data_IF_131126863006
#
_entry.id   IF_131126863006
#
_cell.length_a   1.000
_cell.length_b   1.000
_cell.length_c   1.000
_cell.angle_alpha   90.00
_cell.angle_beta   90.00
_cell.angle_gamma   90.00
#
_symmetry.space_group_name_H-M   'P 1'
#
loop_
_entity.id
_entity.type
_entity.pdbx_description
1 polymer ?
#
# COMPACT_ATOMS: atom_id res chain seq x y z
N UNK A 1 -1.70 21.57 -11.45
CA UNK A 1 -1.69 20.91 -10.15
C UNK A 1 -2.39 19.74 -9.92
N UNK A 2 -3.57 19.50 -10.88
CA UNK A 2 -4.46 17.80 -10.96
C UNK A 2 -4.43 16.72 -11.66
N UNK A 3 -3.53 17.09 -12.47
CA UNK A 3 -3.50 16.42 -13.92
C UNK A 3 -1.99 14.57 -13.14
N UNK A 4 -1.49 15.03 -12.28
CA UNK A 4 -0.63 13.87 -11.70
C UNK A 4 -1.81 12.81 -10.85
N UNK A 5 -2.74 13.54 -10.35
CA UNK A 5 -3.41 12.72 -8.89
C UNK A 5 -4.64 11.62 -9.54
N UNK A 6 -5.04 11.81 -10.62
CA UNK A 6 -6.08 10.94 -11.37
C UNK A 6 -5.14 8.82 -11.71
N UNK A 7 -3.69 9.51 -11.62
CA UNK A 7 -3.00 8.09 -12.30
C UNK A 7 -2.92 6.29 -11.87
N UNK A 8 -2.64 7.40 -10.04
CA UNK A 8 -2.72 6.35 -9.16
C UNK A 8 -3.91 5.45 -8.95
N UNK A 9 -5.14 6.31 -9.47
CA UNK A 9 -6.73 5.57 -9.42
C UNK A 9 -6.62 4.44 -10.27
N UNK A 10 -6.17 4.68 -11.54
CA UNK A 10 -6.29 3.54 -12.56
C UNK A 10 -4.82 2.30 -12.42
N UNK A 11 -4.06 2.85 -11.40
CA UNK A 11 -3.52 1.37 -11.15
C UNK A 11 -3.69 0.53 -10.16
N UNK A 12 -4.70 0.93 -9.36
CA UNK A 12 -5.27 0.20 -8.28
C UNK A 12 -5.70 -1.22 -8.60
N UNK A 13 -6.71 -1.07 -9.48
CA UNK A 13 -7.12 -2.43 -10.26
C UNK A 13 -6.68 -3.28 -11.25
N UNK A 14 -5.25 -2.60 -11.38
CA UNK A 14 -4.27 -3.31 -12.52
C UNK A 14 -3.45 -4.14 -11.75
N UNK A 15 -3.08 -3.15 -10.33
CA UNK A 15 -2.40 -4.45 -9.62
C UNK A 15 -2.89 -5.33 -8.94
N UNK A 16 -4.69 -5.16 -8.57
CA UNK A 16 -5.27 -6.38 -8.35
C UNK A 16 -5.60 -7.43 -9.26
N UNK A 17 -5.44 -7.06 -10.47
CA UNK A 17 -5.89 -8.05 -11.65
C UNK A 17 -4.78 -9.15 -11.93
N UNK A 18 -2.96 -8.11 -11.47
CA UNK A 18 -1.96 -8.83 -12.22
C UNK A 18 -1.69 -9.61 -10.53
N UNK A 19 -2.23 -8.94 -9.61
CA UNK A 19 -1.80 -10.43 -8.56
C UNK A 19 -2.52 -11.27 -8.16
N UNK A 20 -3.83 -11.29 -8.73
CA UNK A 20 -4.60 -12.85 -9.16
C UNK A 20 -4.03 -13.52 -10.15
N UNK A 21 -3.53 -13.04 -11.10
CA UNK A 21 -3.08 -13.76 -11.78
C UNK A 21 -1.65 -14.67 -11.19
N UNK A 22 -0.86 -14.28 -10.40
CA UNK A 22 0.75 -14.64 -9.92
C UNK A 22 0.02 -15.45 -8.74
N UNK A 23 -0.81 -15.65 -8.23
CA UNK A 23 -1.28 -16.04 -6.66
C UNK A 23 -2.16 -17.40 -6.66
N UNK A 24 -2.02 -18.65 -7.23
CA UNK A 24 -2.58 -19.97 -6.51
C UNK A 24 -3.72 -19.66 -5.42
N UNK A 25 -4.08 -18.94 -4.86
CA UNK A 25 -5.16 -18.65 -3.95
C UNK A 25 -6.95 -18.63 -4.24
N UNK A 26 -7.61 -19.41 -3.96
CA UNK A 26 -8.84 -20.15 -4.06
C UNK A 26 -9.65 -19.04 -3.79
N UNK A 27 -10.65 -19.16 -4.86
CA UNK A 27 -11.42 -18.03 -5.23
C UNK A 27 -12.72 -17.51 -4.25
N UNK A 28 -11.94 -17.34 -3.05
CA UNK A 28 -13.18 -15.92 -1.81
C UNK A 28 -12.99 -14.42 -1.97
N UNK A 29 -12.23 -13.99 -2.77
CA UNK A 29 -11.84 -12.66 -2.32
C UNK A 29 -12.58 -12.15 -3.74
N UNK A 30 -13.58 -12.52 -4.13
CA UNK A 30 -14.58 -11.06 -5.35
C UNK A 30 -15.33 -10.67 -4.68
N UNK A 31 -15.77 -10.28 -3.56
CA UNK A 31 -16.74 -9.29 -3.25
C UNK A 31 -15.58 -8.70 -1.86
N UNK A 32 -14.69 -7.96 -1.76
CA UNK A 32 -14.10 -7.37 -0.32
C UNK A 32 -13.93 -6.24 -1.10
N UNK A 33 -14.08 -5.13 -0.10
CA UNK A 33 -14.44 -3.46 -0.35
C UNK A 33 -12.91 -2.82 -1.28
N UNK A 34 -12.29 -2.70 -1.85
CA UNK A 34 -11.47 -2.16 -2.92
C UNK A 34 -11.36 -0.79 -2.26
N UNK A 35 -10.87 -0.29 -1.25
CA UNK A 35 -10.84 1.33 -0.44
C UNK A 35 -9.33 1.87 -1.99
N UNK A 36 -10.04 2.80 -2.25
CA UNK A 36 -9.37 3.98 -3.37
C UNK A 36 -9.10 5.05 -2.64
N UNK A 37 -7.72 5.55 -2.73
CA UNK A 37 -7.03 7.14 -2.01
C UNK A 37 -6.85 7.62 -2.56
N UNK A 38 -7.20 8.66 -2.10
CA UNK A 38 -6.88 10.24 -2.70
C UNK A 38 -6.28 10.71 -1.13
N UNK A 39 -4.50 11.64 -0.87
CA UNK A 39 -4.44 11.99 0.10
C UNK A 39 -4.60 13.43 -0.82
N UNK A 40 -5.71 14.32 0.22
CA UNK A 40 -5.77 15.24 0.28
C UNK A 40 -4.43 15.92 1.30
N UNK A 41 -4.56 17.59 0.87
CA UNK A 41 -3.37 18.21 1.69
C UNK A 41 -3.81 18.87 3.37
N UNK A 42 -3.74 17.47 3.77
CA UNK A 42 -3.56 17.49 5.26
C UNK A 42 -2.48 18.05 5.79
N UNK A 43 -2.57 19.07 6.90
CA UNK A 43 -1.37 19.39 7.72
C UNK A 43 -0.93 18.43 8.88
N UNK A 44 -0.69 17.25 8.34
CA UNK A 44 -0.78 16.07 9.33
C UNK A 44 0.48 15.40 8.60
N UNK A 45 1.78 15.35 9.04
CA UNK A 45 2.80 14.76 8.99
C UNK A 45 2.46 12.80 8.68
N UNK A 46 1.25 12.37 9.19
CA UNK A 46 0.90 10.76 9.56
C UNK A 46 0.20 10.33 8.43
N UNK A 47 -0.36 11.66 7.66
CA UNK A 47 -1.25 11.56 6.66
C UNK A 47 -0.94 10.56 5.41
N UNK A 48 -0.29 9.96 5.26
CA UNK A 48 0.42 8.59 4.28
C UNK A 48 -0.74 8.03 4.07
N UNK A 49 -0.82 7.54 2.50
CA UNK A 49 -1.81 6.71 1.85
C UNK A 49 -2.61 5.70 3.13
N UNK A 50 -1.43 4.92 2.96
CA UNK A 50 -1.69 4.03 4.33
C UNK A 50 -2.91 3.43 5.57
N UNK A 51 -1.93 4.89 5.92
CA UNK A 51 -2.58 5.49 7.26
C UNK A 51 -3.84 5.56 6.63
N UNK A 52 -4.18 6.59 5.98
CA UNK A 52 -5.82 6.92 5.67
C UNK A 52 -6.53 5.64 5.45
N UNK A 53 -5.37 4.60 4.67
CA UNK A 53 -6.43 2.85 3.97
C UNK A 53 -6.78 2.70 5.12
N UNK A 54 -5.73 2.59 6.08
CA UNK A 54 -5.92 1.51 7.30
C UNK A 54 -7.54 1.85 8.21
N UNK A 55 -7.48 3.38 8.58
CA UNK A 55 -8.48 4.56 8.67
C UNK A 55 -9.66 3.83 8.27
N UNK A 56 -9.74 4.20 7.37
CA UNK A 56 -11.01 3.84 6.37
C UNK A 56 -11.07 2.54 6.54
N UNK A 57 -10.61 1.23 6.50
CA UNK A 57 -10.86 0.37 6.14
C UNK A 57 -11.37 -0.07 7.17
N UNK A 58 -11.28 -0.01 8.39
CA UNK A 58 -11.68 -0.12 9.77
C UNK A 58 -12.77 0.81 10.12
N UNK A 59 -12.88 1.77 10.06
CA UNK A 59 -14.29 2.46 10.34
C UNK A 59 -15.05 1.70 9.35
N UNK A 60 -14.89 1.22 7.89
CA UNK A 60 -16.14 0.70 7.23
C UNK A 60 -16.43 -1.11 7.55
N UNK A 61 -15.66 -1.57 8.34
CA UNK A 61 -15.71 -3.03 8.28
C UNK A 61 -16.37 -2.99 10.46
N UNK A 62 -16.01 -1.87 10.87
CA UNK A 62 -16.21 -1.51 12.62
C UNK A 62 -15.36 -2.53 13.14
N UNK A 63 -13.91 -2.83 12.53
CA UNK A 63 -13.09 -3.09 13.45
C UNK A 63 -11.91 -2.87 13.34
N UNK A 64 -10.38 -2.56 14.01
CA UNK A 64 -9.47 -2.04 14.10
C UNK A 64 -8.75 -3.32 13.50
N UNK A 65 -8.95 -4.53 12.89
CA UNK A 65 -8.07 -5.95 12.93
C UNK A 65 -8.87 -6.52 11.24
N UNK A 66 -7.70 -5.96 10.19
CA UNK A 66 -7.98 -5.65 9.23
C UNK A 66 -7.17 -7.43 8.63
N UNK A 67 -7.78 -8.55 9.15
CA UNK A 67 -7.28 -9.81 8.98
C UNK A 67 -7.64 -10.52 7.52
N UNK A 68 -8.91 -9.93 7.18
CA UNK A 68 -9.52 -10.13 6.07
C UNK A 68 -9.00 -9.08 4.58
N UNK A 69 -7.96 -8.06 4.57
CA UNK A 69 -7.70 -7.06 3.87
C UNK A 69 -6.59 -7.55 3.25
N UNK A 70 -6.41 -7.00 2.08
CA UNK A 70 -5.02 -6.94 1.38
C UNK A 70 -4.99 -5.41 1.03
N UNK A 71 -3.55 -4.91 1.17
CA UNK A 71 -3.59 -3.64 1.33
C UNK A 71 -2.60 -3.13 -0.17
N UNK A 72 -3.32 -2.24 -1.10
CA UNK A 72 -1.62 -2.20 -1.92
C UNK A 72 -1.77 -0.55 -2.44
N UNK A 73 -0.56 -0.26 -2.30
CA UNK A 73 0.16 0.46 -2.41
C UNK A 73 1.12 1.17 -3.49
N UNK A 74 1.29 1.94 -3.87
CA UNK A 74 1.89 2.50 -4.92
C UNK A 74 3.80 2.53 -5.40
N UNK A 75 3.92 2.93 -3.44
CA UNK A 75 5.40 2.85 -3.44
C UNK A 75 5.57 2.41 -2.36
N UNK A 76 7.33 1.76 -1.70
CA UNK A 76 7.10 0.49 -1.16
C UNK A 76 6.64 1.44 0.76
N UNK A 77 6.08 1.02 1.60
CA UNK A 77 5.40 1.48 2.46
C UNK A 77 6.90 1.93 3.67
N UNK A 78 6.72 2.64 4.41
CA UNK A 78 7.91 3.72 5.25
C UNK A 78 7.94 3.15 6.95
N UNK A 79 8.65 3.05 7.80
CA UNK A 79 8.71 2.13 8.94
C UNK A 79 7.47 2.58 9.68
N UNK A 80 6.40 3.98 9.42
CA UNK A 80 5.87 4.37 10.12
C UNK A 80 4.10 3.61 9.60
N UNK A 81 4.24 3.15 8.65
CA UNK A 81 3.44 2.42 7.41
C UNK A 81 3.47 1.43 7.69
N UNK A 82 4.60 0.91 7.44
CA UNK A 82 4.99 -0.86 7.58
C UNK A 82 4.56 -1.47 9.38
N UNK A 83 4.90 -0.49 10.33
CA UNK A 83 4.35 -0.55 11.80
C UNK A 83 3.02 -0.73 11.63
N UNK A 84 2.41 -0.17 11.31
CA UNK A 84 0.81 0.36 11.16
C UNK A 84 0.44 -0.95 10.83
N UNK A 85 0.58 -1.25 9.71
CA UNK A 85 0.01 -2.65 8.83
C UNK A 85 -0.09 -3.86 9.51
N UNK A 86 1.49 -3.77 10.54
CA UNK A 86 1.46 -5.15 11.83
C UNK A 86 0.54 -4.66 12.91
N UNK A 87 0.31 -3.63 13.05
CA UNK A 87 -0.62 -3.33 14.28
C UNK A 87 -1.73 -3.68 13.83
N UNK A 88 -2.62 -3.05 12.82
CA UNK A 88 -3.94 -3.48 11.90
C UNK A 88 -3.82 -4.92 11.73
N UNK A 89 -3.14 -5.82 11.80
CA UNK A 89 -3.36 -7.33 11.39
C UNK A 89 -3.36 -7.29 10.09
N UNK A 90 -3.11 -6.56 9.29
CA UNK A 90 -3.27 -6.70 7.63
C UNK A 90 -2.60 -8.48 7.06
N UNK A 91 -2.96 -9.02 6.63
CA UNK A 91 -2.56 -10.42 6.35
C UNK A 91 -1.52 -9.95 4.96
N UNK A 92 -1.60 -9.29 4.13
CA UNK A 92 -0.70 -8.70 2.90
C UNK A 92 -1.19 -7.36 2.64
N UNK A 93 0.32 -7.31 2.09
CA UNK A 93 0.72 -5.69 1.18
C UNK A 93 1.32 -6.20 -0.16
N UNK A 94 0.78 -5.24 -0.85
CA UNK A 94 1.45 -5.59 -2.30
C UNK A 94 1.67 -3.51 -2.66
N UNK A 95 3.10 -3.52 -2.87
CA UNK A 95 3.69 -2.39 -3.31
C UNK A 95 3.96 -2.06 -4.71
N UNK A 96 4.13 -1.03 -5.86
CA UNK A 96 4.71 -0.88 -6.85
C UNK A 96 6.29 -0.49 -6.87
N UNK A 97 6.58 0.92 -6.73
CA UNK A 97 7.66 1.17 -6.53
C UNK A 97 8.78 1.14 -5.65
N UNK A 98 10.15 1.01 -4.90
CA UNK A 98 10.91 0.39 -4.37
C UNK A 98 10.77 1.97 -3.75
N UNK A 99 11.22 2.48 -2.27
CA UNK A 99 11.69 3.82 -1.90
C UNK A 99 12.98 3.50 -1.47
N UNK A 100 13.85 4.30 -2.01
CA UNK A 100 15.35 4.12 -1.77
C UNK A 100 15.78 5.13 -0.49
N UNK A 101 14.71 5.82 0.09
CA UNK A 101 15.09 6.71 0.88
C UNK A 101 14.56 6.28 2.38
N UNK A 102 13.17 5.86 2.30
CA UNK A 102 12.52 5.69 3.30
C UNK A 102 11.47 4.08 3.34
N UNK A 103 12.48 2.94 2.33
CA UNK A 103 11.41 2.15 2.19
C UNK A 103 11.48 0.61 3.20
N UNK A 104 10.73 0.75 4.21
CA UNK A 104 10.81 -0.77 5.28
C UNK A 104 10.28 -1.95 5.24
N UNK A 105 10.34 -2.62 4.03
CA UNK A 105 9.87 -3.69 3.29
C UNK A 105 11.14 -4.36 3.18
N UNK A 106 11.53 -3.80 1.75
CA UNK A 106 12.43 -4.36 1.47
C UNK A 106 13.86 -3.45 1.21
N UNK A 107 14.00 -2.07 1.23
CA UNK A 107 14.90 -1.09 0.87
C UNK A 107 15.88 -1.04 1.93
N UNK A 108 15.24 -0.48 2.99
CA UNK A 108 15.70 0.17 3.85
C UNK A 108 15.67 -0.54 5.11
N UNK A 109 14.07 -1.41 5.20
CA UNK A 109 14.40 -2.29 6.26
C UNK A 109 13.47 -3.56 6.05
N UNK A 110 13.87 -4.72 6.75
CA UNK A 110 13.06 -5.75 6.66
C UNK A 110 11.68 -6.26 7.48
N UNK A 111 11.31 -5.02 7.89
CA UNK A 111 10.11 -5.11 9.11
C UNK A 111 9.39 -6.13 8.54
N UNK A 112 8.71 -6.42 8.09
CA UNK A 112 7.44 -7.37 7.77
C UNK A 112 8.47 -9.59 8.02
N UNK A 113 9.96 -9.50 7.98
CA UNK A 113 10.68 -10.36 8.11
C UNK A 113 10.58 -10.50 9.35
N UNK A 114 11.17 -9.66 10.40
CA UNK A 114 11.53 -9.82 11.54
C UNK A 114 10.88 -11.13 12.56
N UNK A 115 11.52 -11.72 12.89
CA UNK A 115 10.79 -13.26 13.77
C UNK A 115 10.71 -12.85 15.14
N UNK A 116 10.77 -11.89 15.82
CA UNK A 116 10.50 -11.21 16.83
C UNK A 116 8.77 -10.44 17.01
N UNK A 117 8.08 -10.50 16.08
CA UNK A 117 7.02 -10.00 15.33
C UNK A 117 6.32 -10.62 15.45
N UNK A 118 4.95 -10.59 16.47
CA UNK A 118 3.60 -11.51 16.47
C UNK A 118 2.45 -11.86 15.34
N UNK A 119 2.88 -10.92 14.26
CA UNK A 119 2.07 -10.70 12.95
C UNK A 119 2.98 -10.89 12.02
N UNK A 120 2.33 -11.81 10.77
CA UNK A 120 3.27 -12.16 9.59
C UNK A 120 2.83 -11.50 8.34
N UNK A 121 3.07 -10.46 7.63
CA UNK A 121 2.47 -9.96 6.36
C UNK A 121 3.07 -10.39 5.10
N UNK A 122 2.36 -11.25 4.48
CA UNK A 122 2.52 -11.47 3.18
C UNK A 122 2.84 -10.31 2.02
N UNK A 123 4.18 -10.06 1.55
CA UNK A 123 4.07 -8.96 0.44
C UNK A 123 4.83 -9.10 -0.58
N UNK A 124 4.32 -8.52 -1.71
CA UNK A 124 4.83 -8.30 -3.25
C UNK A 124 4.97 -7.13 -3.42
N UNK A 125 6.47 -7.39 -3.75
CA UNK A 125 6.69 -5.69 -4.45
C UNK A 125 6.69 -5.20 -5.77
N UNK A 126 7.34 -4.72 -6.38
CA UNK A 126 7.63 -4.20 -7.76
C UNK A 126 6.49 -4.04 -8.91
N UNK A 127 5.10 -4.46 -8.25
CA UNK A 127 4.20 -5.04 -8.99
C UNK A 127 3.59 -3.30 -9.86
N UNK A 128 3.92 -3.48 -11.28
CA UNK A 128 4.26 -1.96 -12.20
C UNK A 128 5.26 -0.58 -11.26
N UNK A 129 6.40 -1.31 -11.20
CA UNK A 129 7.34 -0.56 -10.48
C UNK A 129 7.49 0.45 -11.22
N UNK A 130 7.78 0.55 -12.87
CA UNK A 130 7.76 1.59 -13.63
C UNK A 130 6.88 2.62 -13.93
N UNK A 131 5.59 2.46 -13.73
CA UNK A 131 4.41 2.90 -13.69
C UNK A 131 4.09 3.46 -12.49
N UNK A 132 4.26 3.10 -11.22
CA UNK A 132 4.38 3.83 -10.15
C UNK A 132 5.72 4.64 -10.25
N UNK A 133 6.56 4.18 -10.22
CA UNK A 133 7.68 5.53 -10.16
C UNK A 133 7.54 6.38 -10.51
N UNK A 134 6.98 6.05 -12.03
CA UNK A 134 7.19 7.49 -12.97
C UNK A 134 6.00 8.15 -12.06
N UNK A 135 5.08 8.05 -11.55
CA UNK A 135 3.82 8.98 -11.23
C UNK A 135 4.69 9.93 -10.26
N UNK A 136 5.45 8.97 -9.22
CA UNK A 136 6.01 9.85 -8.41
C UNK A 136 7.14 10.85 -8.58
N UNK A 137 7.98 10.17 -10.12
CA UNK A 137 8.67 11.14 -10.71
C UNK A 137 8.54 12.26 -11.19
N UNK A 138 6.69 12.35 -11.93
CA UNK A 138 6.63 13.39 -12.30
C UNK A 138 5.57 14.27 -11.42
N UNK A 139 5.42 14.26 -10.31
CA UNK A 139 5.17 14.78 -9.29
C UNK A 139 5.69 15.82 -8.83
N UNK A 140 7.21 14.48 -8.32
CA UNK A 140 8.60 15.80 -8.38
C UNK A 140 9.34 16.84 -9.19
N UNK A 141 8.80 16.58 -10.47
CA UNK A 141 9.66 17.09 -11.87
C UNK A 141 9.23 18.75 -11.86
N UNK A 142 7.54 18.85 -11.48
CA UNK A 142 7.34 20.77 -11.68
C UNK A 142 7.22 20.76 -10.34
N UNK A 143 8.31 20.46 -9.44
CA UNK A 143 8.07 21.34 -7.73
C UNK A 143 10.17 21.39 -7.72
N UNK A 144 10.41 21.16 -8.77
CA UNK A 144 12.27 21.74 -8.79
C UNK A 144 11.99 22.85 -9.79
#
# INVERSE_FOLDING_TARGET
AARAQGRHVHLLPRLRRRLAALRRRPARDRQRPTVTLRVLQLADPTAHAEMIALTQAAAALGSWRLEGCTLYVTLEPCPMCAGAILQARVPAVVWGAADPKAGAVETLYHLFEDARLNHRVDHVGHVLADECGRILSDFFRGKR
#
